data_IF_552923922578
#
_entry.id   IF_552923922578
#
_cell.length_a   1.000
_cell.length_b   1.000
_cell.length_c   1.000
_cell.angle_alpha   90.00
_cell.angle_beta   90.00
_cell.angle_gamma   90.00
#
_symmetry.space_group_name_H-M   'P 1'
#
loop_
_entity.id
_entity.type
_entity.pdbx_description
1 polymer ?
#
# COMPACT_ATOMS: atom_id res chain seq x y z
N UNK A 1 -31.93 -15.71 8.44
CA UNK A 1 -32.04 -14.44 7.99
C UNK A 1 -31.51 -13.98 7.58
N UNK A 2 -31.33 -14.10 7.15
CA UNK A 2 -31.15 -13.22 7.04
C UNK A 2 -30.48 -12.62 6.23
N UNK A 3 -30.45 -13.18 6.25
CA UNK A 3 -29.61 -12.32 5.71
C UNK A 3 -28.59 -11.96 4.94
N UNK A 4 -28.54 -11.32 5.02
CA UNK A 4 -27.99 -10.76 4.59
C UNK A 4 -27.35 -10.36 4.15
N UNK A 5 -27.69 -9.94 3.97
CA UNK A 5 -27.12 -8.97 2.92
C UNK A 5 -26.04 -8.57 2.77
N UNK A 6 -25.68 -9.08 2.80
CA UNK A 6 -24.80 -8.31 2.70
C UNK A 6 -24.41 -7.20 1.98
N UNK A 7 -24.11 -7.65 2.67
CA UNK A 7 -23.95 -6.07 2.45
C UNK A 7 -22.56 -6.23 2.48
N UNK A 8 -22.28 -4.74 1.17
CA UNK A 8 -21.04 -4.13 1.07
C UNK A 8 -20.29 -4.15 2.07
N UNK A 9 -20.66 -3.86 3.53
CA UNK A 9 -20.16 -3.92 4.68
C UNK A 9 -19.76 -4.95 5.41
N UNK A 10 -18.56 -5.39 4.89
CA UNK A 10 -17.81 -6.53 5.80
C UNK A 10 -17.02 -6.15 7.42
N UNK A 11 -17.04 -7.12 8.05
CA UNK A 11 -16.35 -6.90 9.57
C UNK A 11 -14.72 -6.54 8.71
N UNK A 12 -14.08 -6.88 7.96
CA UNK A 12 -13.11 -6.68 6.80
C UNK A 12 -12.61 -5.95 6.57
N UNK A 13 -12.02 -4.89 6.42
CA UNK A 13 -11.61 -4.00 5.77
C UNK A 13 -11.48 -3.70 4.25
N UNK A 14 -12.32 -2.90 3.74
CA UNK A 14 -11.99 -3.10 2.31
C UNK A 14 -11.15 -1.98 1.48
N UNK A 15 -10.23 -2.26 0.88
CA UNK A 15 -9.17 -1.66 0.02
C UNK A 15 -9.45 -1.96 -1.45
N UNK A 16 -9.33 -0.50 -2.23
CA UNK A 16 -9.42 -0.42 -3.50
C UNK A 16 -8.31 0.63 -3.97
N UNK A 17 -7.27 0.34 -5.25
CA UNK A 17 -6.69 1.12 -5.64
C UNK A 17 -7.42 1.92 -6.44
N UNK A 18 -6.55 3.40 -6.77
CA UNK A 18 -7.20 4.29 -6.90
C UNK A 18 -5.96 4.84 -8.05
N UNK A 19 -4.81 5.18 -7.86
CA UNK A 19 -3.83 5.64 -8.71
C UNK A 19 -2.24 6.03 -8.19
N UNK A 20 -1.55 5.46 -8.96
CA UNK A 20 -0.25 5.70 -8.61
C UNK A 20 0.34 7.07 -9.89
N UNK A 21 1.25 7.64 -8.66
CA UNK A 21 1.77 8.66 -9.50
C UNK A 21 3.13 8.53 -11.17
N UNK A 22 3.06 7.40 -11.28
CA UNK A 22 3.46 7.60 -12.53
C UNK A 22 3.87 6.12 -12.70
N UNK A 23 4.81 5.77 -14.32
CA UNK A 23 5.03 4.49 -14.38
C UNK A 23 6.64 4.21 -14.23
N UNK A 24 7.50 5.27 -14.05
CA UNK A 24 9.35 5.04 -14.53
C UNK A 24 9.31 6.37 -13.54
N UNK A 25 10.72 5.45 -12.06
CA UNK A 25 10.83 6.32 -11.57
C UNK A 25 12.12 6.42 -11.15
N UNK A 26 12.92 7.62 -11.32
CA UNK A 26 14.16 7.36 -11.12
C UNK A 26 14.59 8.15 -9.90
N UNK A 27 16.15 8.49 -9.81
CA UNK A 27 16.45 8.67 -8.77
C UNK A 27 16.26 10.09 -8.26
N UNK A 28 15.52 10.05 -6.66
CA UNK A 28 15.34 11.31 -6.42
C UNK A 28 14.08 11.58 -6.61
N UNK A 29 13.12 10.96 -7.42
CA UNK A 29 11.45 10.76 -7.25
C UNK A 29 11.21 9.95 -6.39
N UNK A 30 9.55 9.94 -6.13
CA UNK A 30 9.26 9.90 -5.13
C UNK A 30 7.76 8.56 -5.68
N UNK A 31 7.56 7.52 -5.10
CA UNK A 31 6.31 6.75 -5.49
C UNK A 31 5.13 7.02 -4.43
N UNK A 32 4.23 7.31 -5.16
CA UNK A 32 2.85 8.05 -4.44
C UNK A 32 1.98 6.86 -4.82
N UNK A 33 1.33 6.07 -4.07
CA UNK A 33 0.29 5.04 -4.29
C UNK A 33 -0.58 5.73 -3.68
N UNK A 34 -2.12 6.10 -3.74
CA UNK A 34 -3.42 5.99 -3.50
C UNK A 34 -3.97 5.16 -3.24
N UNK A 35 -4.66 4.53 -2.39
CA UNK A 35 -5.62 3.37 -2.40
C UNK A 35 -6.94 4.30 -1.52
N UNK A 36 -8.21 3.86 -1.92
CA UNK A 36 -9.71 4.08 -1.07
C UNK A 36 -9.53 2.85 0.16
N UNK A 37 -10.28 3.49 1.37
CA UNK A 37 -10.46 2.37 1.97
C UNK A 37 -12.40 1.86 2.39
N UNK A 38 -13.05 1.36 3.00
CA UNK A 38 -13.98 1.59 3.62
C UNK A 38 -13.81 0.52 4.43
N UNK A 39 -14.60 0.67 5.90
CA UNK A 39 -14.78 0.19 7.30
C UNK A 39 -16.01 0.31 7.95
N UNK A 40 -16.67 -0.74 8.11
CA UNK A 40 -17.92 -1.17 8.77
C UNK A 40 -17.70 -0.45 9.97
N UNK A 41 -16.77 -0.74 10.61
CA UNK A 41 -16.43 -0.12 12.30
C UNK A 41 -15.85 0.56 12.44
N UNK A 42 -15.38 1.05 11.22
CA UNK A 42 -14.49 2.23 11.68
C UNK A 42 -13.47 2.14 12.16
N UNK A 43 -12.65 1.11 12.60
CA UNK A 43 -11.54 0.86 13.09
C UNK A 43 -10.15 0.22 12.25
N UNK A 44 -9.84 0.28 11.29
CA UNK A 44 -9.05 0.75 10.56
C UNK A 44 -7.61 1.40 10.83
N UNK A 45 -7.23 0.77 11.77
CA UNK A 45 -6.12 1.46 12.44
C UNK A 45 -5.38 0.83 13.52
N UNK A 46 -5.10 -0.63 13.11
CA UNK A 46 -4.12 -1.42 13.19
C UNK A 46 -2.82 -0.89 11.94
N UNK A 47 -2.31 -1.57 11.04
CA UNK A 47 -1.35 -1.47 10.15
C UNK A 47 -2.08 -1.69 8.98
N UNK A 48 -0.92 -1.30 8.24
CA UNK A 48 -1.02 -1.49 6.53
C UNK A 48 0.06 -1.85 6.13
N UNK A 49 0.34 -3.04 5.59
CA UNK A 49 1.39 -3.84 4.66
C UNK A 49 1.45 -3.53 3.45
N UNK A 50 2.60 -2.99 2.93
CA UNK A 50 2.98 -3.05 1.80
C UNK A 50 4.26 -3.70 1.30
N UNK A 51 4.26 -4.47 -0.10
CA UNK A 51 5.17 -5.26 -0.82
C UNK A 51 5.28 -4.80 -2.18
N UNK A 52 6.79 -4.70 -2.14
CA UNK A 52 7.34 -4.47 -3.61
C UNK A 52 7.26 -5.98 -4.22
N UNK A 53 6.85 -6.18 -5.25
CA UNK A 53 7.11 -7.58 -6.23
C UNK A 53 7.89 -7.25 -7.30
N UNK A 54 9.22 -7.65 -7.43
CA UNK A 54 9.79 -7.54 -8.63
C UNK A 54 9.65 -8.46 -9.45
N UNK A 55 9.40 -8.39 -11.11
CA UNK A 55 9.28 -9.22 -12.15
C UNK A 55 10.91 -9.11 -12.57
N UNK A 56 11.90 -8.45 -12.18
CA UNK A 56 13.37 -8.29 -12.75
C UNK A 56 14.32 -9.18 -12.05
N UNK A 57 14.74 -10.28 -12.81
CA UNK A 57 15.76 -11.28 -12.05
C UNK A 57 17.10 -10.35 -11.71
N UNK A 58 17.08 -10.81 -10.44
CA UNK A 58 18.69 -10.37 -9.85
C UNK A 58 17.80 -9.03 -8.90
N UNK A 59 16.83 -8.73 -9.02
CA UNK A 59 16.34 -7.38 -8.16
C UNK A 59 15.66 -8.57 -7.03
N UNK A 60 15.32 -7.36 -6.14
CA UNK A 60 14.49 -8.07 -4.59
C UNK A 60 13.57 -7.49 -4.14
N UNK A 61 12.57 -8.34 -3.51
CA UNK A 61 11.11 -7.74 -3.12
C UNK A 61 11.78 -7.50 -1.64
N UNK A 62 10.62 -6.18 -1.42
CA UNK A 62 10.84 -5.41 0.07
C UNK A 62 9.23 -5.49 0.52
N UNK A 63 9.36 -5.37 1.83
CA UNK A 63 8.15 -4.94 2.83
C UNK A 63 8.22 -4.27 3.63
N UNK A 64 6.88 -3.14 3.75
CA UNK A 64 7.27 -2.54 4.56
C UNK A 64 6.08 -2.76 5.63
N UNK A 65 5.88 -2.25 6.71
CA UNK A 65 4.58 -2.40 7.30
C UNK A 65 4.24 -0.99 8.29
N UNK A 66 3.95 -0.25 8.19
CA UNK A 66 3.10 0.94 9.10
C UNK A 66 1.94 0.78 9.97
N UNK A 67 2.06 1.74 10.78
CA UNK A 67 1.13 1.76 11.75
C UNK A 67 -0.20 2.48 11.16
N UNK A 68 -1.06 2.17 11.02
CA UNK A 68 -2.64 3.44 11.26
C UNK A 68 -2.31 4.01 12.23
N UNK A 69 -2.13 6.03 12.33
CA UNK A 69 -2.53 6.64 13.02
C UNK A 69 -3.82 6.25 13.45
N UNK A 70 -3.95 6.54 15.01
CA UNK A 70 -4.97 6.72 15.60
C UNK A 70 -6.01 7.69 15.16
N UNK A 71 -6.99 7.58 15.39
CA UNK A 71 -8.50 8.37 14.89
C UNK A 71 -9.83 7.54 15.58
N UNK A 72 -10.30 8.79 15.77
CA UNK A 72 -11.74 8.28 16.57
C UNK A 72 -12.72 7.50 15.25
N UNK A 73 -13.02 6.09 15.74
CA UNK A 73 -13.86 5.07 14.59
C UNK A 73 -15.07 5.70 14.85
N UNK A 74 -15.88 5.73 13.45
CA UNK A 74 -17.16 6.02 12.78
C UNK A 74 -17.65 4.45 12.19
N UNK A 75 -18.47 4.46 12.26
CA UNK A 75 -18.94 3.29 11.62
C UNK A 75 -19.52 4.20 10.03
N UNK A 76 -19.12 2.81 9.15
CA UNK A 76 -19.47 3.12 7.71
C UNK A 76 -18.46 4.14 7.17
N UNK A 77 -16.56 4.05 7.76
CA UNK A 77 -15.52 4.56 7.15
C UNK A 77 -15.16 4.69 6.03
N UNK A 78 -15.37 6.02 5.22
CA UNK A 78 -14.47 5.89 4.19
C UNK A 78 -13.24 6.68 4.12
N UNK A 79 -12.32 6.25 3.49
CA UNK A 79 -11.30 7.14 4.00
C UNK A 79 -9.97 6.91 2.38
N UNK A 80 -8.81 7.24 2.71
CA UNK A 80 -7.66 7.61 1.50
C UNK A 80 -6.57 7.41 2.07
N UNK A 81 -5.83 6.28 1.75
CA UNK A 81 -4.58 5.97 2.42
C UNK A 81 -3.31 6.33 1.10
N UNK A 82 -2.61 7.68 1.33
CA UNK A 82 -1.39 7.81 0.19
C UNK A 82 0.15 7.22 0.48
N UNK A 83 0.18 6.31 0.37
CA UNK A 83 1.67 5.33 0.60
C UNK A 83 2.90 6.34 0.14
N UNK A 84 3.50 6.45 0.92
CA UNK A 84 5.24 6.94 -0.52
C UNK A 84 6.39 6.21 0.12
N UNK A 85 7.48 6.34 -0.77
CA UNK A 85 8.35 5.63 -0.97
C UNK A 85 9.88 6.91 -1.63
N UNK A 86 10.73 6.91 -1.14
CA UNK A 86 11.30 7.67 -1.89
C UNK A 86 12.39 6.45 -2.81
N UNK A 87 13.05 7.23 -4.07
CA UNK A 87 13.71 6.27 -4.79
C UNK A 87 15.03 7.03 -4.79
N UNK A 88 16.19 6.07 -4.68
CA UNK A 88 17.44 6.70 -4.61
C UNK A 88 18.10 7.20 -3.32
N UNK A 89 19.28 6.88 -2.26
CA UNK A 89 19.58 7.27 -1.03
C UNK A 89 19.98 9.08 -1.11
N UNK A 90 20.18 9.55 -0.32
CA UNK A 90 20.51 10.66 0.09
C UNK A 90 19.30 11.86 -0.04
N UNK A 91 18.24 11.80 -0.48
CA UNK A 91 17.34 12.65 -0.58
C UNK A 91 16.47 12.56 0.73
N UNK A 92 16.84 12.89 1.80
CA UNK A 92 16.05 12.77 2.82
C UNK A 92 14.57 13.13 2.71
N UNK A 93 14.16 12.78 3.42
CA UNK A 93 12.48 13.39 3.55
C UNK A 93 11.72 12.54 4.37
N UNK A 94 10.21 12.50 3.97
CA UNK A 94 9.20 12.15 5.09
C UNK A 94 9.12 10.56 4.63
N UNK A 95 9.58 9.95 3.89
CA UNK A 95 9.43 8.64 3.31
C UNK A 95 10.25 7.81 3.46
N UNK A 96 10.22 6.48 3.33
CA UNK A 96 11.42 5.42 3.47
C UNK A 96 12.10 5.26 1.96
N UNK A 97 13.25 4.57 1.97
CA UNK A 97 13.97 4.52 1.17
C UNK A 97 13.44 3.24 0.39
N UNK A 98 13.10 3.24 -0.84
CA UNK A 98 12.97 1.71 -1.19
C UNK A 98 14.69 1.36 -1.52
N UNK A 99 14.85 0.68 -1.32
CA UNK A 99 15.96 -0.26 -1.88
C UNK A 99 16.12 -0.36 -3.27
N UNK A 100 17.23 -0.22 -3.90
CA UNK A 100 17.76 -0.31 -5.26
C UNK A 100 17.97 -1.74 -5.93
N UNK A 101 18.15 -2.22 -7.24
CA UNK A 101 18.16 -3.63 -7.26
C UNK A 101 19.61 -3.95 -7.45
N UNK A 102 19.89 -4.96 -6.60
CA UNK A 102 21.11 -5.22 -6.13
C UNK A 102 22.23 -5.47 -7.20
N UNK A 103 21.35 -6.37 -8.60
CA UNK A 103 21.93 -6.87 -9.50
C UNK A 103 22.62 -5.11 -10.52
N UNK A 104 22.31 -4.00 -10.13
CA UNK A 104 22.31 -2.99 -10.82
C UNK A 104 21.73 -2.68 -12.00
N UNK A 105 20.51 -2.92 -11.94
CA UNK A 105 19.50 -2.53 -12.97
C UNK A 105 18.29 -2.39 -12.81
N UNK A 106 17.74 -1.79 -14.02
CA UNK A 106 16.14 -1.35 -13.60
C UNK A 106 15.02 -2.93 -12.74
N UNK A 107 14.28 -1.89 -12.34
CA UNK A 107 13.54 -2.96 -11.15
C UNK A 107 11.84 -2.52 -12.07
N UNK A 108 11.52 -3.13 -12.57
CA UNK A 108 10.27 -3.74 -13.34
C UNK A 108 9.25 -4.59 -12.23
N UNK A 109 8.35 -3.52 -11.64
CA UNK A 109 7.87 -4.23 -10.16
C UNK A 109 6.53 -4.23 -9.89
N UNK A 110 5.62 -4.41 -8.99
CA UNK A 110 4.32 -3.90 -8.30
C UNK A 110 4.58 -3.79 -7.08
N UNK A 111 3.54 -3.12 -6.76
CA UNK A 111 3.29 -3.50 -5.18
C UNK A 111 1.77 -4.03 -4.52
N UNK A 112 2.03 -5.08 -3.71
CA UNK A 112 0.44 -5.92 -2.79
C UNK A 112 0.66 -4.84 -1.65
N UNK A 113 -0.68 -4.50 -1.56
CA UNK A 113 -1.18 -3.65 -0.51
C UNK A 113 -2.16 -3.98 0.36
N UNK A 114 -1.88 -4.64 1.87
CA UNK A 114 -3.29 -5.15 2.35
C UNK A 114 -3.15 -4.51 3.76
N UNK A 115 -4.40 -4.20 4.37
CA UNK A 115 -4.72 -3.71 6.00
C UNK A 115 -5.52 -4.68 7.12
N UNK A 116 -5.29 -4.13 7.83
CA UNK A 116 -5.70 -4.76 9.04
C UNK A 116 -6.13 -3.74 10.15
N UNK A 117 -7.47 -4.33 10.93
CA UNK A 117 -8.12 -3.23 11.51
C UNK A 117 -7.82 -3.50 13.26
N UNK A 118 -8.53 -2.99 13.76
CA UNK A 118 -8.20 -3.30 15.48
C UNK A 118 -8.87 -4.42 16.04
N UNK A 119 -9.73 -5.48 15.46
CA UNK A 119 -10.20 -6.04 15.67
C UNK A 119 -9.54 -7.71 15.11
N UNK A 120 -8.31 -6.98 14.20
CA UNK A 120 -7.89 -8.61 13.45
C UNK A 120 -8.20 -8.31 11.97
N UNK A 121 -9.15 -8.22 11.69
CA UNK A 121 -9.81 -8.49 10.49
C UNK A 121 -8.76 -7.81 9.26
N UNK A 122 -8.41 -9.14 8.59
CA UNK A 122 -7.58 -8.79 7.24
C UNK A 122 -8.08 -8.20 6.00
N UNK A 123 -8.44 -7.17 5.25
CA UNK A 123 -8.60 -7.07 3.82
C UNK A 123 -8.34 -7.84 2.73
N UNK A 124 -8.76 -7.82 1.88
CA UNK A 124 -8.05 -8.51 0.63
C UNK A 124 -6.52 -7.97 -0.13
N UNK A 125 -6.00 -8.09 -0.69
CA UNK A 125 -4.78 -7.97 -0.95
C UNK A 125 -5.46 -6.77 -2.53
N UNK A 126 -4.85 -5.55 -2.55
CA UNK A 126 -4.65 -5.04 -3.70
C UNK A 126 -3.41 -5.29 -4.09
N UNK A 127 -3.35 -4.86 -5.85
CA UNK A 127 -2.23 -4.33 -6.58
C UNK A 127 -1.84 -3.51 -7.48
N UNK A 128 -0.63 -3.09 -7.10
CA UNK A 128 -0.48 -1.80 -8.44
C UNK A 128 -0.29 -2.33 -10.01
N UNK A 129 -0.89 -1.29 -10.86
CA UNK A 129 0.19 -1.83 -11.94
C UNK A 129 1.42 -1.57 -11.52
N UNK A 130 2.41 -2.17 -12.99
CA UNK A 130 3.58 -2.27 -13.18
C UNK A 130 3.96 -0.95 -13.25
N UNK A 131 5.49 -0.85 -12.43
CA UNK A 131 6.31 -0.04 -12.64
C UNK A 131 7.44 -0.36 -12.87
N UNK A 132 8.44 1.03 -13.53
CA UNK A 132 9.78 0.82 -13.38
C UNK A 132 10.51 1.33 -12.75
N UNK A 133 11.46 0.81 -11.38
CA UNK A 133 12.44 1.71 -10.88
C UNK A 133 14.13 1.81 -11.43
N UNK A 134 13.96 2.70 -11.79
CA UNK A 134 15.43 2.83 -13.34
C UNK A 134 16.59 2.79 -11.78
N UNK A 135 17.56 2.06 -12.09
CA UNK A 135 19.24 1.86 -11.63
C UNK A 135 19.69 3.38 -11.14
#
# INVERSE_FOLDING_TARGET
>A
MMACNKDSYNTKPSLTFKEINGTVFGNGSTVLITATFTDKEGDIQDSIWVQKVTRSKGCTNFSDRTKIPSFDAVANLKGVFEIGYSVGSGFGGAYPILPGCPANKNDTCYFKIWARDLAKNVSDTITTPDIIILK
#
